data_IF_633985069686
#
_entry.id   IF_633985069686
#
_cell.length_a   1.000
_cell.length_b   1.000
_cell.length_c   1.000
_cell.angle_alpha   90.00
_cell.angle_beta   90.00
_cell.angle_gamma   90.00
#
_symmetry.space_group_name_H-M   'P 1'
#
loop_
_entity.id
_entity.type
_entity.pdbx_description
1 polymer ?
#
# COMPACT_ATOMS: atom_id res chain seq x y z
N UNK A 1 4.61 -21.60 -15.63
CA UNK A 1 4.39 -21.13 -14.33
C UNK A 1 5.25 -20.62 -13.32
N UNK A 2 4.86 -19.45 -12.81
CA UNK A 2 5.77 -18.73 -12.40
C UNK A 2 5.87 -18.74 -10.95
N UNK A 3 6.27 -19.88 -9.86
CA UNK A 3 6.54 -20.06 -8.78
C UNK A 3 6.91 -19.25 -8.09
N UNK A 4 6.57 -18.45 -7.21
CA UNK A 4 7.40 -17.02 -6.35
C UNK A 4 8.66 -18.05 -5.41
N UNK A 5 8.09 -19.71 -4.76
CA UNK A 5 8.68 -20.17 -3.87
C UNK A 5 8.30 -19.20 -2.07
N UNK A 6 7.69 -18.35 -2.24
CA UNK A 6 7.40 -17.36 -1.26
C UNK A 6 6.11 -16.58 -1.71
N UNK A 7 4.52 -15.84 -0.56
CA UNK A 7 3.71 -15.52 -0.98
C UNK A 7 4.74 -13.80 -1.22
N UNK A 8 4.33 -13.35 -2.31
CA UNK A 8 4.12 -11.76 -2.54
C UNK A 8 3.68 -11.10 -1.24
N UNK A 9 4.36 -10.20 -0.93
CA UNK A 9 3.88 -9.38 0.44
C UNK A 9 3.59 -7.74 -0.05
N UNK A 10 2.33 -7.97 0.20
CA UNK A 10 1.31 -6.56 -0.33
C UNK A 10 0.95 -5.81 0.61
N UNK A 11 1.00 -4.62 1.10
CA UNK A 11 0.34 -3.87 2.16
C UNK A 11 -1.07 -3.98 2.24
N UNK A 12 -1.25 -3.99 3.80
CA UNK A 12 -2.89 -4.21 4.03
C UNK A 12 -3.03 -3.14 3.85
N UNK A 13 -4.71 -3.18 2.99
CA UNK A 13 -5.47 -1.88 3.13
C UNK A 13 -5.98 -0.58 4.24
N UNK A 14 -5.79 -1.67 5.42
CA UNK A 14 -5.87 -0.34 6.07
C UNK A 14 -4.93 0.47 6.87
N UNK A 15 -3.43 0.60 6.14
CA UNK A 15 -2.72 1.74 5.82
C UNK A 15 -2.77 2.46 4.65
N UNK A 16 -3.78 2.29 4.02
CA UNK A 16 -4.14 3.56 2.92
C UNK A 16 -5.93 4.03 3.66
N UNK A 17 -6.35 3.27 4.12
CA UNK A 17 -7.59 3.84 5.29
C UNK A 17 -6.99 4.68 6.11
N UNK A 18 -6.17 4.21 6.48
CA UNK A 18 -5.24 5.33 8.07
C UNK A 18 -5.69 6.53 7.21
N UNK A 19 -4.29 6.56 6.19
CA UNK A 19 -3.76 7.92 5.52
C UNK A 19 -4.64 8.45 4.84
N UNK A 20 -5.83 7.94 4.70
CA UNK A 20 -6.78 8.68 3.79
C UNK A 20 -7.93 9.39 5.33
N UNK A 21 -7.89 8.47 6.29
CA UNK A 21 -8.85 9.48 7.09
C UNK A 21 -8.19 10.26 7.99
N UNK A 22 -7.02 10.11 8.15
CA UNK A 22 -5.61 11.27 8.22
C UNK A 22 -6.25 12.26 7.86
N UNK A 23 -5.67 12.26 6.21
CA UNK A 23 -5.85 13.67 5.11
C UNK A 23 -6.98 14.08 4.99
N UNK A 24 -8.41 13.12 5.38
CA UNK A 24 -9.38 13.75 5.11
C UNK A 24 -10.39 14.53 6.30
N UNK A 25 -10.03 14.06 7.39
CA UNK A 25 -10.28 14.43 9.02
C UNK A 25 -9.41 15.18 9.26
N UNK A 26 -8.39 15.43 9.58
CA UNK A 26 -7.36 15.98 10.31
C UNK A 26 -6.47 17.03 9.40
N UNK A 27 -6.08 16.70 8.14
CA UNK A 27 -4.91 17.18 7.82
C UNK A 27 -6.10 18.35 7.04
N UNK A 28 -7.04 18.09 6.33
CA UNK A 28 -8.08 18.77 5.34
C UNK A 28 -9.03 20.09 6.22
N UNK A 29 -9.15 19.54 7.53
CA UNK A 29 -9.80 20.35 8.50
C UNK A 29 -8.95 21.73 8.54
N UNK A 30 -7.78 21.49 8.87
CA UNK A 30 -6.74 22.84 9.01
C UNK A 30 -6.33 23.47 7.91
N UNK A 31 -6.36 22.93 6.15
CA UNK A 31 -5.72 22.76 5.44
C UNK A 31 -6.80 23.63 4.58
N UNK A 32 -8.29 23.65 5.02
CA UNK A 32 -9.03 24.32 4.25
C UNK A 32 -9.09 25.85 4.45
N UNK A 33 -8.64 26.46 5.44
CA UNK A 33 -8.32 28.16 5.08
C UNK A 33 -7.29 28.73 4.20
N UNK A 34 -6.34 27.30 3.74
CA UNK A 34 -5.31 27.60 2.73
C UNK A 34 -6.03 27.25 1.18
N UNK A 35 -6.25 27.96 0.30
CA UNK A 35 -6.44 27.58 -0.76
C UNK A 35 -5.38 26.49 -1.52
N UNK A 36 -4.39 27.00 -1.45
CA UNK A 36 -2.95 25.98 -1.68
C UNK A 36 -2.60 24.72 -1.31
N UNK A 37 -2.98 24.91 0.14
CA UNK A 37 -2.99 23.43 1.04
C UNK A 37 -4.17 22.32 1.12
N UNK A 38 -5.05 23.18 0.68
CA UNK A 38 -6.40 22.24 0.57
C UNK A 38 -6.26 21.65 -0.89
N UNK A 39 -5.91 22.24 -1.89
CA UNK A 39 -5.60 21.46 -3.14
C UNK A 39 -4.60 20.40 -3.10
N UNK A 40 -3.30 20.95 -2.67
CA UNK A 40 -2.20 20.02 -2.77
C UNK A 40 -2.83 18.59 -1.59
N UNK A 41 -3.45 18.57 -0.19
CA UNK A 41 -3.95 17.54 0.25
C UNK A 41 -4.88 16.79 -0.30
N UNK A 42 -5.95 17.75 -1.14
CA UNK A 42 -7.11 16.89 -1.76
C UNK A 42 -5.81 15.80 -3.07
N UNK A 43 -4.97 16.41 -3.71
CA UNK A 43 -4.34 15.81 -4.81
C UNK A 43 -3.57 14.79 -3.90
N UNK A 44 -2.87 14.68 -2.63
CA UNK A 44 -2.38 13.36 -1.97
C UNK A 44 -4.00 12.35 -1.88
N UNK A 45 -4.97 12.57 -1.24
CA UNK A 45 -5.86 11.76 -1.36
C UNK A 45 -6.65 11.31 -2.33
N UNK A 46 -6.71 11.96 -3.83
CA UNK A 46 -6.39 11.27 -5.58
C UNK A 46 -5.55 10.25 -5.69
N UNK A 47 -3.77 10.76 -5.07
CA UNK A 47 -3.16 9.48 -5.27
C UNK A 47 -3.24 8.62 -4.31
N UNK A 48 -3.44 8.27 -3.16
CA UNK A 48 -3.89 7.17 -2.34
C UNK A 48 -4.72 6.76 -2.91
N UNK A 49 -5.83 7.11 -2.99
CA UNK A 49 -7.41 6.22 -3.78
C UNK A 49 -6.77 5.87 -5.35
N UNK A 50 -5.90 5.97 -6.19
CA UNK A 50 -5.69 5.46 -7.11
C UNK A 50 -4.56 4.39 -7.18
N UNK A 51 -3.61 4.94 -6.12
CA UNK A 51 -2.60 3.72 -5.35
C UNK A 51 -3.17 2.63 -5.37
N UNK A 52 -4.50 2.43 -4.43
CA UNK A 52 -5.17 1.33 -3.33
C UNK A 52 -6.25 0.33 -4.79
N UNK A 53 -6.50 1.49 -5.63
CA UNK A 53 -7.33 0.58 -6.71
C UNK A 53 -6.13 -0.59 -7.90
N UNK A 54 -4.68 0.42 -8.09
CA UNK A 54 -3.97 -0.14 -8.46
C UNK A 54 -3.65 -1.69 -7.86
N UNK A 55 -3.88 -1.38 -6.70
CA UNK A 55 -2.93 -2.78 -5.72
C UNK A 55 -4.17 -3.48 -5.85
N UNK A 56 -5.47 -3.28 -5.68
CA UNK A 56 -6.41 -4.47 -6.06
C UNK A 56 -6.57 -5.43 -7.42
N UNK A 57 -6.15 -4.29 -8.78
CA UNK A 57 -5.35 -4.44 -9.90
C UNK A 57 -4.47 -5.83 -9.52
N UNK A 58 -3.52 -5.82 -9.12
CA UNK A 58 -2.47 -6.82 -8.82
C UNK A 58 -2.98 -8.02 -7.51
N UNK A 59 -3.51 -7.52 -6.86
CA UNK A 59 -4.11 -8.80 -6.06
C UNK A 59 -4.54 -9.69 -7.04
N UNK A 60 -5.79 -8.80 -7.99
CA UNK A 60 -6.51 -9.51 -8.99
C UNK A 60 -5.58 -10.85 -9.75
N UNK A 61 -4.61 -9.71 -10.41
CA UNK A 61 -3.61 -10.48 -10.81
C UNK A 61 -2.93 -11.69 -10.38
N UNK A 62 -2.68 -11.37 -9.36
CA UNK A 62 -2.02 -12.54 -8.43
C UNK A 62 -3.06 -13.82 -8.34
N UNK A 63 -3.98 -13.63 -8.00
CA UNK A 63 -5.33 -14.51 -7.91
C UNK A 63 -5.42 -15.23 -9.43
N UNK A 64 -5.39 -14.78 -10.16
CA UNK A 64 -5.31 -15.31 -11.54
C UNK A 64 -4.47 -15.66 -12.01
N UNK A 65 -3.37 -15.70 -11.62
CA UNK A 65 -1.87 -16.43 -11.79
C UNK A 65 -1.66 -17.28 -10.45
N UNK A 66 -2.39 -17.94 -9.66
CA UNK A 66 -2.50 -18.43 -8.86
C UNK A 66 -0.85 -18.33 -7.30
N UNK A 67 -0.62 -17.29 -7.58
CA UNK A 67 0.36 -16.13 -6.60
C UNK A 67 -0.11 -16.28 -5.13
N UNK A 68 0.07 -16.59 -4.42
CA UNK A 68 -0.22 -16.22 -2.79
C UNK A 68 0.25 -15.11 -2.84
N UNK A 69 -0.46 -14.44 -2.00
CA UNK A 69 -0.38 -12.90 -1.36
C UNK A 69 -0.87 -12.91 -0.07
N UNK A 70 0.38 -11.98 0.45
CA UNK A 70 0.39 -11.83 1.98
C UNK A 70 0.30 -10.32 2.33
N UNK A 71 -0.64 -10.38 3.32
CA UNK A 71 -1.07 -8.99 3.64
C UNK A 71 0.24 -8.52 5.09
N UNK A 72 1.31 -7.17 4.55
CA UNK A 72 1.66 -6.92 5.70
C UNK A 72 1.35 -5.70 6.68
N UNK A 73 0.95 -5.74 7.43
CA UNK A 73 0.28 -4.37 8.86
C UNK A 73 1.84 -3.84 9.17
N UNK A 74 2.61 -4.35 8.92
CA UNK A 74 4.12 -3.78 9.63
C UNK A 74 5.39 -4.34 8.92
N UNK A 75 6.59 -3.50 8.52
CA UNK A 75 7.62 -3.95 8.16
C UNK A 75 8.45 -4.67 9.46
N UNK A 76 7.98 -4.40 10.72
CA UNK A 76 8.95 -5.49 11.46
C UNK A 76 8.89 -7.17 11.00
N UNK A 77 8.03 -7.32 10.43
CA UNK A 77 8.14 -8.63 9.79
C UNK A 77 9.31 -8.96 8.89
N UNK A 78 9.46 -8.30 8.10
CA UNK A 78 10.86 -7.93 6.93
C UNK A 78 11.60 -8.60 7.66
N UNK A 79 12.03 -8.90 9.17
CA UNK A 79 13.46 -8.53 9.49
C UNK A 79 13.96 -10.24 9.80
N UNK A 80 12.50 -11.03 9.65
CA UNK A 80 12.57 -12.38 9.22
C UNK A 80 12.78 -13.24 8.14
N UNK A 81 12.34 -12.34 7.03
CA UNK A 81 12.31 -13.16 5.99
C UNK A 81 13.56 -12.90 4.90
N UNK A 82 14.80 -11.94 5.37
CA UNK A 82 15.70 -11.58 4.26
C UNK A 82 16.82 -12.04 5.31
N UNK A 83 16.62 -13.50 5.31
CA UNK A 83 17.67 -14.44 5.30
C UNK A 83 18.47 -14.27 4.28
N UNK A 84 20.42 -14.37 4.68
CA UNK A 84 20.98 -14.13 3.81
C UNK A 84 21.09 -15.37 2.54
N UNK A 85 20.51 -16.23 2.87
CA UNK A 85 20.33 -17.84 1.77
C UNK A 85 19.57 -17.09 0.44
N UNK A 86 18.88 -16.19 0.67
CA UNK A 86 18.40 -15.03 -1.12
C UNK A 86 19.41 -14.27 -1.73
N UNK A 87 20.48 -14.57 -1.14
CA UNK A 87 21.72 -13.87 -2.16
C UNK A 87 23.09 -14.68 -2.44
N UNK A 88 22.99 -15.53 -3.23
CA UNK A 88 23.53 -16.42 -4.29
C UNK A 88 23.51 -16.25 -5.32
N UNK A 89 24.80 -15.83 -6.15
CA UNK A 89 25.05 -15.18 -7.52
C UNK A 89 24.56 -16.53 -8.26
#
# INVERSE_FOLDING_TARGET
>A
MANLGKPLPLPSHIHYELLLRLLEQQTMSVAYQNPQLRMQVQGLIVALRKALSQQRQLEETCKQAKIDVEYQWSTNQLGDRFLPEDVVP
#
